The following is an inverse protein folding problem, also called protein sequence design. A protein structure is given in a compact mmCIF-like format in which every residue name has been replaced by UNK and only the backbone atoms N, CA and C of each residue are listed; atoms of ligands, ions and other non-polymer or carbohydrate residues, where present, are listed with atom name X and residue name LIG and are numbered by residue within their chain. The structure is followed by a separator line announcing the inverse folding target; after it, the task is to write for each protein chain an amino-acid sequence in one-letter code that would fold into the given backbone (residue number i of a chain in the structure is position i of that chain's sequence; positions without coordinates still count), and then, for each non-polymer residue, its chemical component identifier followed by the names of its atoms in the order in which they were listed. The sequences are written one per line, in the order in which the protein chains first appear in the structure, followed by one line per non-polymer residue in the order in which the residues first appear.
data_IF_959789411974
#
_entry.id   IF_959789411974
#
_cell.length_a   1.000
_cell.length_b   1.000
_cell.length_c   1.000
_cell.angle_alpha   90.00
_cell.angle_beta   90.00
_cell.angle_gamma   90.00
#
_symmetry.space_group_name_H-M   'P 1'
#
loop_
_entity.id
_entity.type
_entity.pdbx_description
1 polymer ?
#
# COMPACT_ATOMS: atom_id res chain seq x y z
N UNK A 1 20.44 2.72 -6.39
CA UNK A 1 20.08 3.21 -7.69
C UNK A 1 18.45 3.65 -7.82
N UNK A 2 18.16 5.00 -7.83
CA UNK A 2 16.85 5.71 -7.26
C UNK A 2 16.06 4.77 -7.50
N UNK A 3 15.21 4.83 -6.39
CA UNK A 3 13.84 3.70 -6.83
C UNK A 3 12.78 4.22 -5.68
N UNK A 4 11.18 3.73 -6.77
CA UNK A 4 10.01 4.61 -6.42
C UNK A 4 9.33 3.68 -6.79
N UNK A 5 8.14 3.51 -5.93
CA UNK A 5 6.98 2.50 -6.13
C UNK A 5 7.30 0.83 -5.49
N UNK A 6 8.14 0.90 -4.76
CA UNK A 6 8.87 -0.42 -3.95
C UNK A 6 7.85 -0.91 -3.19
N UNK A 7 7.58 -2.07 -2.74
CA UNK A 7 7.16 -2.57 -1.37
C UNK A 7 7.96 -2.52 -0.07
N UNK A 8 7.40 -2.19 0.66
CA UNK A 8 8.17 -2.29 2.25
C UNK A 8 7.14 -3.51 3.08
N UNK A 9 7.04 -4.89 3.47
CA UNK A 9 6.72 -5.13 4.90
C UNK A 9 7.29 -5.95 5.82
N UNK A 10 6.84 -5.71 6.88
CA UNK A 10 7.24 -5.70 8.07
C UNK A 10 7.01 -7.18 8.31
N UNK A 11 7.84 -8.00 8.73
CA UNK A 11 7.87 -9.38 9.51
C UNK A 11 8.74 -9.31 10.36
N UNK A 12 7.91 -9.53 11.92
CA UNK A 12 8.53 -9.62 13.12
C UNK A 12 9.51 -8.42 13.42
N UNK A 13 10.88 -8.43 12.86
CA UNK A 13 11.82 -7.12 13.07
C UNK A 13 12.73 -6.85 11.67
N UNK A 14 11.92 -7.75 10.54
CA UNK A 14 12.89 -7.39 9.14
C UNK A 14 11.44 -6.62 8.57
N UNK A 15 12.30 -5.68 7.90
CA UNK A 15 11.13 -4.84 6.91
C UNK A 15 11.86 -5.70 5.41
N UNK A 16 11.02 -6.19 4.53
CA UNK A 16 11.30 -6.71 3.36
C UNK A 16 10.77 -5.41 2.20
N UNK A 17 11.96 -5.46 1.42
CA UNK A 17 11.53 -4.32 0.60
C UNK A 17 11.69 -4.88 -0.99
N UNK A 18 10.79 -4.75 -2.15
CA UNK A 18 10.42 -5.66 -3.28
C UNK A 18 10.44 -4.72 -4.55
N UNK A 19 11.21 -4.99 -5.67
CA UNK A 19 10.95 -4.13 -6.58
C UNK A 19 10.97 -2.99 -6.80
N UNK A 20 10.35 -2.23 -8.17
CA UNK A 20 10.03 -1.25 -7.87
C UNK A 20 10.46 -0.41 -8.97
N UNK A 21 10.42 1.23 -9.56
CA UNK A 21 10.76 1.97 -10.64
C UNK A 21 12.05 2.51 -10.31
N UNK A 22 12.93 2.67 -11.60
CA UNK A 22 14.05 3.26 -11.07
C UNK A 22 14.10 3.77 -12.14
N UNK A 23 15.31 5.32 -11.89
CA UNK A 23 15.23 6.65 -12.36
C UNK A 23 15.28 6.30 -13.87
N UNK A 24 16.05 5.12 -14.46
CA UNK A 24 16.16 4.84 -15.50
C UNK A 24 15.01 4.25 -16.34
N UNK A 25 13.59 4.42 -16.07
CA UNK A 25 12.80 3.93 -16.01
C UNK A 25 12.56 2.22 -16.27
N UNK A 26 13.42 1.85 -15.19
CA UNK A 26 13.75 0.51 -15.60
C UNK A 26 12.85 -0.63 -14.51
N UNK A 27 11.89 -1.55 -14.72
CA UNK A 27 11.23 -2.15 -13.74
C UNK A 27 12.56 -3.33 -12.91
N UNK A 28 12.10 -3.03 -11.64
CA UNK A 28 13.21 -3.98 -10.77
C UNK A 28 12.43 -5.44 -9.80
N UNK A 29 12.66 -6.34 -10.15
CA UNK A 29 12.44 -7.32 -8.90
C UNK A 29 13.50 -7.40 -7.56
N UNK A 30 14.18 -6.11 -7.92
CA UNK A 30 15.31 -6.24 -6.45
C UNK A 30 14.95 -6.54 -5.22
N UNK A 31 15.31 -7.51 -4.04
CA UNK A 31 14.99 -7.47 -3.05
C UNK A 31 15.68 -7.62 -1.48
N UNK A 32 15.26 -7.04 -1.04
CA UNK A 32 16.53 -6.34 0.06
C UNK A 32 15.87 -6.41 1.20
N UNK A 33 16.77 -7.35 2.46
CA UNK A 33 15.57 -6.46 3.89
C UNK A 33 16.47 -5.79 4.62
N UNK A 34 16.20 -5.12 5.45
CA UNK A 34 16.56 -4.64 6.76
C UNK A 34 15.99 -5.22 8.32
N UNK A 35 17.11 -5.49 9.14
CA UNK A 35 16.81 -5.72 10.46
C UNK A 35 16.85 -4.88 11.25
N UNK A 36 15.54 -4.39 11.75
CA UNK A 36 15.83 -3.51 12.52
C UNK A 36 15.43 -3.56 14.34
N UNK A 37 16.12 -5.22 14.79
CA UNK A 37 16.11 -5.57 15.96
C UNK A 37 17.48 -4.46 16.29
N UNK A 38 18.44 -4.67 15.28
CA UNK A 38 19.88 -3.94 15.47
C UNK A 38 19.97 -2.34 15.00
N UNK A 39 20.18 -1.96 16.26
CA UNK A 39 20.46 -0.21 16.33
C UNK A 39 21.37 0.05 15.36
N UNK A 40 20.90 0.89 14.16
CA UNK A 40 22.14 1.42 13.07
C UNK A 40 22.09 2.85 13.57
N UNK A 41 22.98 3.55 12.74
CA UNK A 41 23.06 4.87 12.48
C UNK A 41 23.60 5.26 10.96
N UNK A 42 22.73 6.53 10.70
CA UNK A 42 23.56 7.14 9.55
C UNK A 42 25.03 6.95 8.71
N UNK A 43 25.54 7.26 9.74
CA UNK A 43 27.15 7.69 9.67
C UNK A 43 27.47 5.97 9.24
N UNK A 44 27.24 5.13 9.49
CA UNK A 44 27.72 3.94 8.84
C UNK A 44 27.02 3.09 8.16
N UNK A 45 25.70 4.23 7.42
CA UNK A 45 24.96 3.20 6.74
C UNK A 45 23.82 2.70 6.81
N UNK A 46 22.71 2.09 6.25
CA UNK A 46 21.90 1.06 6.88
C UNK A 46 22.25 -0.01 6.63
N UNK A 47 22.18 -1.13 7.37
CA UNK A 47 22.80 -2.47 7.22
C UNK A 47 21.76 -3.30 6.22
N UNK A 48 21.48 -3.07 4.97
CA UNK A 48 20.56 -3.91 4.51
C UNK A 48 21.73 -5.18 3.58
N UNK A 49 20.31 -6.39 3.75
CA UNK A 49 20.80 -7.46 3.10
C UNK A 49 20.31 -7.34 1.83
N UNK A 50 20.79 -7.96 0.94
CA UNK A 50 20.78 -8.30 -0.50
C UNK A 50 20.11 -9.94 -0.53
N UNK A 51 18.96 -9.86 -1.22
CA UNK A 51 18.27 -11.36 -0.93
C UNK A 51 18.05 -11.20 -2.45
N UNK A 52 18.16 -10.61 -3.67
CA UNK A 52 18.15 -10.86 -5.14
C UNK A 52 18.30 -11.90 -5.74
N UNK A 53 18.77 -13.55 -4.96
CA UNK A 53 19.26 -14.25 -5.25
C UNK A 53 17.73 -15.74 -5.56
N UNK A 54 17.19 -14.52 -4.12
CA UNK A 54 15.84 -15.14 -4.05
C UNK A 54 14.36 -14.75 -4.68
N UNK A 55 14.67 -13.61 -5.56
CA UNK A 55 13.46 -13.06 -5.83
C UNK A 55 14.36 -13.15 -7.87
N UNK A 56 15.21 -13.17 -8.29
CA UNK A 56 15.30 -13.38 -9.88
C UNK A 56 14.80 -14.23 -10.59
N UNK A 57 14.29 -15.50 -10.30
CA UNK A 57 13.75 -16.75 -11.39
C UNK A 57 12.64 -16.53 -10.82
N UNK A 58 11.90 -15.78 -9.64
CA UNK A 58 10.37 -16.19 -9.46
C UNK A 58 9.36 -15.10 -9.54
N UNK A 59 10.14 -13.94 -9.13
CA UNK A 59 9.21 -12.69 -9.34
C UNK A 59 9.45 -11.93 -10.54
N UNK A 60 8.75 -11.61 -11.29
CA UNK A 60 8.86 -10.76 -12.47
C UNK A 60 8.98 -9.46 -11.67
N UNK A 61 9.83 -8.41 -12.71
CA UNK A 61 10.26 -6.96 -12.19
C UNK A 61 8.99 -6.58 -12.34
N UNK A 62 8.34 -5.54 -11.32
CA UNK A 62 6.91 -5.09 -11.32
C UNK A 62 7.62 -3.23 -10.46
N UNK A 63 6.46 -2.73 -10.78
CA UNK A 63 6.05 -1.11 -9.80
C UNK A 63 4.62 -0.79 -8.84
N UNK A 64 4.40 -0.34 -7.94
CA UNK A 64 2.55 0.24 -7.65
C UNK A 64 2.02 -1.50 -7.20
N UNK A 65 3.03 -2.42 -6.93
CA UNK A 65 1.98 -3.51 -6.04
C UNK A 65 2.00 -2.98 -4.91
N UNK A 66 1.03 -3.97 -3.78
CA UNK A 66 1.23 -4.25 -2.43
C UNK A 66 1.25 -5.35 -2.16
N UNK A 67 1.70 -5.33 -0.59
CA UNK A 67 2.08 -6.76 0.09
C UNK A 67 1.42 -6.61 1.25
N UNK A 68 1.48 -7.85 1.50
CA UNK A 68 0.85 -7.53 3.02
C UNK A 68 1.06 -9.27 4.06
N UNK A 69 0.59 -9.30 4.97
CA UNK A 69 1.50 -10.68 5.80
C UNK A 69 0.30 -11.14 5.99
N UNK A 70 0.81 -12.61 6.33
CA UNK A 70 -0.60 -13.35 6.33
C UNK A 70 0.15 -14.77 7.05
N UNK A 71 -0.85 -15.63 6.33
CA UNK A 71 -0.59 -17.08 6.67
C UNK A 71 -0.71 -17.66 8.42
N UNK A 72 -0.62 -18.88 8.46
CA UNK A 72 -1.45 -19.38 9.66
C UNK A 72 -0.71 -18.85 11.03
N UNK A 73 1.45 -18.27 11.00
CA UNK A 73 2.16 -17.91 11.39
C UNK A 73 2.71 -16.45 11.35
N UNK A 74 1.55 -15.81 10.58
CA UNK A 74 2.00 -14.44 10.17
C UNK A 74 3.53 -14.11 9.97
N UNK A 75 4.28 -15.12 9.23
CA UNK A 75 5.81 -15.57 8.69
C UNK A 75 6.00 -15.61 7.35
N UNK A 76 4.80 -14.77 6.73
CA UNK A 76 4.19 -15.03 4.89
C UNK A 76 3.97 -13.78 4.97
N UNK A 77 4.34 -13.26 3.88
CA UNK A 77 3.85 -12.17 2.88
C UNK A 77 3.68 -12.14 1.85
N UNK A 78 2.10 -12.03 1.28
CA UNK A 78 2.11 -11.92 -0.30
C UNK A 78 1.81 -10.59 -1.53
N UNK A 79 2.35 -11.01 -2.54
CA UNK A 79 2.66 -9.73 -3.43
C UNK A 79 1.25 -9.55 -4.51
N UNK A 80 0.77 -8.71 -4.10
CA UNK A 80 -0.70 -8.66 -5.06
C UNK A 80 -0.26 -7.25 -5.98
N UNK A 81 -1.03 -7.73 -7.06
CA UNK A 81 -0.95 -6.56 -8.39
C UNK A 81 0.12 -6.08 -8.52
N UNK A 82 0.20 -4.88 -9.04
CA UNK A 82 1.15 -4.00 -9.82
C UNK A 82 1.84 -4.10 -11.31
N UNK A 83 2.22 -3.28 -12.18
CA UNK A 83 2.21 -2.97 -13.49
C UNK A 83 3.91 -4.16 -13.06
N UNK A 84 3.57 -4.68 -14.49
CA UNK A 84 4.86 -5.69 -14.84
C UNK A 84 5.51 -5.54 -16.24
N UNK A 85 5.10 -4.52 -17.02
CA UNK A 85 5.49 -3.89 -18.15
C UNK A 85 5.01 -4.72 -19.43
N UNK A 86 5.81 -5.45 -20.14
CA UNK A 86 5.88 -6.45 -21.16
C UNK A 86 4.79 -7.58 -20.64
N UNK A 87 4.78 -7.92 -19.26
CA UNK A 87 3.76 -9.35 -18.75
C UNK A 87 2.48 -8.49 -18.53
N UNK A 88 2.44 -7.28 -18.30
CA UNK A 88 1.24 -6.70 -18.07
C UNK A 88 -0.06 -7.12 -18.79
N UNK A 89 0.31 -7.60 -20.23
CA UNK A 89 -0.68 -7.81 -20.93
C UNK A 89 -1.38 -9.03 -20.93
N UNK A 90 -0.79 -10.04 -20.36
CA UNK A 90 -1.44 -11.10 -20.03
C UNK A 90 -2.72 -11.10 -18.52
N UNK A 91 -2.51 -10.09 -18.20
CA UNK A 91 -3.09 -9.80 -17.11
C UNK A 91 -3.28 -10.64 -16.21
N UNK A 92 -2.29 -11.58 -15.32
CA UNK A 92 -2.62 -12.89 -15.41
C UNK A 92 -2.25 -13.06 -13.68
N UNK A 93 -2.80 -14.49 -13.64
CA UNK A 93 -3.04 -14.58 -11.65
C UNK A 93 -1.66 -14.90 -11.50
N UNK A 94 -0.83 -13.61 -11.13
CA UNK A 94 0.60 -14.22 -10.24
C UNK A 94 0.47 -13.81 -8.43
N UNK A 95 -0.28 -14.52 -8.19
CA UNK A 95 -0.26 -14.64 -6.72
C UNK A 95 0.95 -15.22 -5.80
N UNK A 96 1.86 -13.71 -5.71
CA UNK A 96 3.38 -15.17 -4.90
C UNK A 96 3.22 -14.48 -3.42
N UNK A 97 4.05 -15.27 -3.02
CA UNK A 97 4.56 -14.91 -1.57
C UNK A 97 5.61 -15.13 -1.42
N UNK A 98 6.11 -15.09 -0.01
CA UNK A 98 7.17 -15.23 0.48
C UNK A 98 7.39 -15.74 1.80
N UNK A 99 7.47 -16.94 1.99
CA UNK A 99 8.13 -17.27 3.50
C UNK A 99 8.91 -16.97 4.38
N UNK A 100 9.14 -16.05 4.97
CA UNK A 100 10.35 -15.39 5.95
C UNK A 100 11.55 -16.19 6.70
N UNK A 101 10.67 -17.36 7.10
CA UNK A 101 11.35 -18.64 8.06
C UNK A 101 12.56 -19.45 6.95
N UNK A 102 11.45 -19.73 5.54
CA UNK A 102 12.06 -21.00 5.25
C UNK A 102 13.04 -20.06 3.67
N UNK A 103 12.85 -18.37 3.73
CA UNK A 103 13.33 -17.77 2.40
C UNK A 103 13.12 -18.08 1.21
N UNK A 104 11.77 -18.38 1.09
CA UNK A 104 11.51 -18.84 -0.26
C UNK A 104 10.36 -18.21 -0.73
N UNK A 105 10.52 -17.62 -2.29
CA UNK A 105 9.13 -17.45 -2.55
C UNK A 105 8.72 -18.60 -3.74
N UNK A 106 7.31 -18.53 -3.76
CA UNK A 106 6.36 -19.76 -4.47
C UNK A 106 5.26 -18.75 -4.85
N UNK A 107 4.85 -19.32 -6.39
CA UNK A 107 3.22 -19.04 -6.35
C UNK A 107 2.68 -19.89 -5.60
N UNK A 108 0.98 -19.42 -5.64
CA UNK A 108 0.37 -19.27 -4.36
C UNK A 108 -0.76 -20.11 -5.52
N UNK A 109 -1.00 -21.61 -4.99
CA UNK A 109 -1.90 -22.40 -5.38
C UNK A 109 -3.28 -22.36 -5.12
N UNK A 110 -4.39 -21.40 -5.57
CA UNK A 110 -5.37 -21.14 -4.94
C UNK A 110 -6.49 -22.50 -5.15
N UNK A 111 -7.00 -22.71 -4.01
CA UNK A 111 -8.01 -23.70 -3.10
C UNK A 111 -9.63 -23.26 -4.17
N UNK A 112 -10.27 -22.06 -3.49
CA UNK A 112 -11.26 -21.53 -4.37
C UNK A 112 -11.51 -19.98 -4.88
N UNK A 113 -12.01 -19.75 -5.49
CA UNK A 113 -12.43 -18.63 -5.93
C UNK A 113 -11.80 -18.12 -6.74
N UNK A 114 -11.92 -17.17 -7.93
CA UNK A 114 -11.14 -16.67 -8.78
C UNK A 114 -10.11 -15.59 -8.22
N UNK A 115 -8.94 -15.56 -8.84
CA UNK A 115 -7.97 -14.22 -8.02
C UNK A 115 -7.67 -13.00 -9.47
N UNK A 116 -9.02 -11.61 -8.81
CA UNK A 116 -9.05 -10.95 -9.49
C UNK A 116 -7.84 -10.34 -10.45
N UNK A 117 -8.55 -9.42 -11.61
CA UNK A 117 -7.40 -8.80 -12.84
C UNK A 117 -6.67 -7.94 -11.61
N UNK A 118 -5.50 -8.16 -12.20
CA UNK A 118 -4.20 -7.29 -12.00
C UNK A 118 -4.47 -5.91 -11.81
N UNK A 119 -4.17 -5.08 -10.52
CA UNK A 119 -4.22 -3.82 -10.62
C UNK A 119 -3.17 -3.01 -9.98
N UNK A 120 -2.86 -1.85 -10.38
CA UNK A 120 -1.80 -0.95 -9.80
C UNK A 120 -2.21 -0.50 -8.65
N UNK A 121 -1.06 0.44 -7.93
CA UNK A 121 -1.71 1.37 -6.89
C UNK A 121 -2.85 1.24 -5.58
N UNK A 122 -3.22 -0.12 -5.24
CA UNK A 122 -3.51 -0.20 -4.12
C UNK A 122 -3.13 -0.83 -2.71
N UNK A 123 -3.38 -0.64 -1.81
CA UNK A 123 -2.83 -0.21 -0.44
C UNK A 123 -3.71 -1.74 -0.08
N UNK A 124 -2.89 -2.95 -0.32
CA UNK A 124 -3.26 -4.44 1.04
C UNK A 124 -3.47 -3.78 2.60
N UNK A 125 -4.77 -4.14 2.83
CA UNK A 125 -4.80 -4.83 4.83
C UNK A 125 -5.11 -5.22 4.91
N UNK A 126 -4.60 -6.46 5.94
CA UNK A 126 -5.11 -7.58 6.62
C UNK A 126 -5.77 -7.65 7.76
N UNK A 127 -6.58 -8.27 8.53
CA UNK A 127 -7.38 -8.65 9.36
C UNK A 127 -6.58 -9.82 10.52
N UNK A 128 -7.12 -9.41 11.58
CA UNK A 128 -6.39 -9.86 12.60
C UNK A 128 -6.54 -11.67 11.90
N UNK A 129 -7.58 -12.39 11.17
CA UNK A 129 -8.12 -13.29 10.76
C UNK A 129 -7.32 -13.83 9.48
N UNK A 130 -6.09 -13.16 9.09
CA UNK A 130 -5.74 -13.24 7.87
C UNK A 130 -6.25 -13.66 6.91
N UNK A 131 -7.50 -12.48 6.85
CA UNK A 131 -8.19 -12.05 5.34
C UNK A 131 -7.73 -10.92 5.32
N UNK A 132 -6.83 -10.51 3.70
CA UNK A 132 -6.88 -9.61 2.79
C UNK A 132 -7.70 -8.76 2.13
N UNK A 133 -7.77 -7.54 2.35
CA UNK A 133 -8.82 -6.66 1.48
C UNK A 133 -7.78 -5.91 0.45
N UNK A 134 -8.25 -5.78 -0.62
CA UNK A 134 -7.84 -5.08 -1.89
C UNK A 134 -9.27 -4.53 -2.71
N UNK A 135 -9.17 -2.81 -2.13
CA UNK A 135 -10.21 -1.87 -2.84
C UNK A 135 -9.44 -1.32 -3.98
N UNK A 136 -10.29 -0.93 -4.79
CA UNK A 136 -9.91 -0.12 -6.35
C UNK A 136 -8.90 -0.68 -6.73
N UNK A 137 -8.44 0.54 -6.86
CA UNK A 137 -6.62 0.62 -7.79
C UNK A 137 -7.10 0.05 -9.11
N UNK A 138 -6.16 0.39 -10.18
CA UNK A 138 -6.53 0.54 -11.46
C UNK A 138 -5.43 -0.23 -12.73
N UNK A 139 -6.47 -0.78 -13.69
CA UNK A 139 -6.32 -2.02 -14.39
C UNK A 139 -5.29 -0.56 -15.53
N UNK A 140 -4.09 -0.91 -16.10
CA UNK A 140 -3.19 0.24 -17.22
C UNK A 140 -2.96 -0.43 -18.27
N UNK A 141 -3.54 -1.57 -18.56
CA UNK A 141 -4.36 -2.04 -19.78
C UNK A 141 -5.46 -1.47 -20.74
N UNK A 142 -4.87 -1.14 -21.92
CA UNK A 142 -6.42 -0.49 -22.56
C UNK A 142 -7.57 -1.43 -23.04
N UNK A 143 -8.39 -0.81 -22.78
CA UNK A 143 -9.01 0.32 -22.12
C UNK A 143 -8.68 0.48 -20.74
N UNK A 144 -8.20 1.64 -20.18
CA UNK A 144 -7.93 1.81 -18.85
C UNK A 144 -8.53 2.00 -17.76
N UNK A 145 -9.16 1.01 -16.39
CA UNK A 145 -10.35 0.94 -15.87
C UNK A 145 -9.96 0.72 -14.49
N UNK A 146 -10.60 2.11 -13.77
CA UNK A 146 -10.51 1.76 -12.47
C UNK A 146 -11.40 1.11 -11.39
N UNK A 147 -11.29 0.97 -10.63
CA UNK A 147 -11.90 -0.30 -9.36
C UNK A 147 -12.58 0.49 -8.54
N UNK A 148 -13.89 0.33 -7.92
CA UNK A 148 -14.34 0.37 -7.09
C UNK A 148 -14.70 -0.76 -6.56
N UNK A 149 -14.18 -1.98 -6.49
CA UNK A 149 -14.81 -3.09 -5.95
C UNK A 149 -13.83 -3.74 -5.26
N UNK A 150 -14.35 -4.32 -4.16
CA UNK A 150 -13.59 -4.98 -3.32
C UNK A 150 -13.18 -6.50 -3.55
N UNK A 151 -12.19 -6.68 -3.52
CA UNK A 151 -11.79 -7.97 -3.58
C UNK A 151 -10.46 -8.73 -1.69
N UNK A 152 -10.88 -9.79 -1.69
CA UNK A 152 -10.33 -10.38 -0.72
C UNK A 152 -9.35 -11.56 -0.93
N UNK A 153 -8.98 -11.98 0.41
CA UNK A 153 -7.81 -13.16 -0.13
C UNK A 153 -7.73 -13.35 1.59
N UNK A 154 -8.14 -14.73 1.67
CA UNK A 154 -8.20 -15.89 2.75
C UNK A 154 -6.62 -16.22 2.69
N UNK A 155 -5.82 -15.69 3.47
CA UNK A 155 -4.14 -16.49 3.44
C UNK A 155 -3.68 -17.89 4.01
N UNK A 156 -4.73 -17.99 5.06
CA UNK A 156 -5.03 -19.52 5.54
C UNK A 156 -5.06 -20.56 4.49
N UNK A 157 -6.67 -20.32 4.11
CA UNK A 157 -7.04 -21.14 3.51
C UNK A 157 -7.19 -20.99 1.83
N UNK A 158 -6.61 -19.91 1.11
CA UNK A 158 -5.75 -19.36 -0.08
C UNK A 158 -7.12 -19.67 -0.88
N UNK A 159 -8.17 -18.80 -0.88
CA UNK A 159 -9.34 -18.60 -1.16
C UNK A 159 -9.52 -16.99 -1.61
N UNK A 160 -9.80 -16.32 -3.10
CA UNK A 160 -10.39 -15.64 -3.47
C UNK A 160 -12.12 -15.28 -3.05
N UNK A 161 -12.62 -14.48 -3.03
CA UNK A 161 -14.07 -13.52 -2.74
C UNK A 161 -13.79 -12.25 -3.17
N UNK A 162 -14.56 -12.45 -4.23
CA UNK A 162 -15.29 -10.40 -4.42
C UNK A 162 -15.88 -10.18 -3.83
N UNK A 163 -16.16 -9.54 -3.24
CA UNK A 163 -17.26 -8.15 -2.55
C UNK A 163 -17.95 -7.56 -3.69
N UNK A 164 -19.05 -7.58 -3.88
CA UNK A 164 -20.06 -6.54 -4.92
C UNK A 164 -19.88 -5.29 -4.71
N UNK A 165 -19.87 -4.67 -5.82
CA UNK A 165 -19.91 -3.39 -6.58
C UNK A 165 -20.89 -2.47 -5.91
N UNK A 166 -19.89 -1.19 -5.35
CA UNK A 166 -20.92 -0.27 -4.52
C UNK A 166 -20.58 0.72 -5.91
N UNK A 167 -21.93 1.50 -5.79
CA UNK A 167 -21.81 2.46 -7.34
C UNK A 167 -21.86 3.53 -6.65
N UNK A 168 -21.85 3.68 -5.17
CA UNK A 168 -22.27 5.08 -4.38
C UNK A 168 -20.57 5.31 -4.00
N UNK A 169 -19.63 4.11 -4.06
CA UNK A 169 -18.28 3.86 -3.97
C UNK A 169 -17.28 5.26 -5.25
N UNK A 170 -16.30 6.02 -4.80
CA UNK A 170 -15.27 6.50 -6.11
C UNK A 170 -14.54 5.63 -6.14
N UNK A 171 -14.27 5.01 -7.54
CA UNK A 171 -13.33 4.16 -7.91
C UNK A 171 -12.03 5.02 -7.65
N UNK A 172 -11.00 4.31 -6.96
CA UNK A 172 -9.44 5.35 -6.53
C UNK A 172 -8.44 4.38 -6.89
N UNK A 173 -7.64 5.03 -6.70
CA UNK A 173 -5.91 4.58 -6.87
C UNK A 173 -5.23 5.94 -5.65
N UNK A 174 -3.89 4.77 -5.84
CA UNK A 174 -2.93 6.08 -4.62
C UNK A 174 -3.31 6.57 -3.16
N UNK A 175 -4.17 5.96 -3.07
CA UNK A 175 -4.85 6.32 -1.71
C UNK A 175 -3.64 5.25 -0.06
N UNK A 176 -4.01 5.42 0.80
CA UNK A 176 -4.34 4.50 2.11
C UNK A 176 -5.20 3.76 2.44
N UNK A 177 -4.73 2.53 3.16
CA UNK A 177 -5.93 1.84 3.49
C UNK A 177 -4.77 1.73 4.82
N UNK A 178 -5.95 1.36 5.79
CA UNK A 178 -5.80 1.33 7.28
C UNK A 178 -6.53 0.57 8.35
N UNK A 179 -6.30 -0.85 8.73
CA UNK A 179 -7.04 -1.84 9.19
C UNK A 179 -6.97 -1.24 10.94
N UNK A 180 -8.09 -0.86 11.79
CA UNK A 180 -7.78 -0.94 13.16
C UNK A 180 -8.08 -2.02 14.25
N UNK A 181 -7.62 -2.98 14.54
CA UNK A 181 -7.55 -4.08 15.06
C UNK A 181 -9.16 -3.94 16.06
N UNK A 182 -8.52 -3.37 16.54
CA UNK A 182 -10.07 -3.18 18.05
C UNK A 182 -11.24 -3.11 17.50
N UNK A 183 -11.59 -2.74 16.39
CA UNK A 183 -13.13 -1.97 15.94
C UNK A 183 -13.47 -2.89 15.05
N UNK A 184 -12.38 -3.66 13.82
CA UNK A 184 -12.24 -4.20 12.70
C UNK A 184 -12.55 -3.75 11.74
N UNK A 185 -12.26 -1.84 11.34
CA UNK A 185 -13.06 -1.56 10.62
C UNK A 185 -11.26 -0.75 9.59
N UNK A 186 -11.86 -0.78 8.65
CA UNK A 186 -10.29 -0.01 7.67
C UNK A 186 -10.81 1.08 7.21
N UNK A 187 -9.56 1.97 7.11
CA UNK A 187 -10.02 3.30 7.27
C UNK A 187 -9.43 3.75 5.48
N UNK A 188 -9.69 4.18 4.73
CA UNK A 188 -9.38 4.82 3.28
C UNK A 188 -9.19 6.06 3.53
N UNK A 189 -7.85 6.16 2.72
CA UNK A 189 -7.77 7.69 3.06
C UNK A 189 -7.33 8.41 1.79
N UNK A 190 -7.69 9.32 0.93
CA UNK A 190 -6.83 10.61 -0.02
C UNK A 190 -6.92 9.24 -1.15
N UNK A 191 -6.36 9.64 -2.04
CA UNK A 191 -5.96 8.76 -3.24
C UNK A 191 -6.78 9.66 -4.67
N UNK A 192 -6.63 9.21 -5.97
CA UNK A 192 -7.32 10.15 -6.76
C UNK A 192 -8.47 9.08 -7.53
N UNK A 193 -9.85 9.98 -7.33
CA UNK A 193 -11.42 9.32 -7.45
C UNK A 193 -10.81 9.57 -9.27
N UNK A 194 -12.07 8.38 -9.69
CA UNK A 194 -12.11 8.75 -11.32
C UNK A 194 -13.57 7.70 -11.34
N UNK A 195 -14.90 8.66 -11.48
CA UNK A 195 -15.98 8.21 -12.24
C UNK A 195 -16.24 7.45 -13.14
N UNK A 196 -16.61 6.72 -13.64
CA UNK A 196 -16.65 6.34 -15.55
C UNK A 196 -17.40 7.45 -16.08
N UNK A 197 -17.73 7.22 -17.23
CA UNK A 197 -17.86 8.27 -18.30
C UNK A 197 -20.10 8.17 -17.85
N UNK A 198 -20.36 8.71 -17.96
CA UNK A 198 -20.33 10.10 -18.41
C UNK A 198 -20.26 11.57 -17.06
N UNK A 199 -19.88 11.29 -16.03
CA UNK A 199 -19.48 12.27 -15.14
C UNK A 199 -18.38 12.18 -14.41
N UNK A 200 -17.48 13.43 -14.76
CA UNK A 200 -16.95 14.36 -13.68
C UNK A 200 -16.70 14.73 -12.56
N UNK A 201 -15.49 13.59 -12.16
CA UNK A 201 -14.68 13.53 -11.03
C UNK A 201 -13.29 12.52 -11.56
N UNK A 202 -12.34 14.03 -12.22
CA UNK A 202 -10.98 13.11 -11.96
C UNK A 202 -10.07 14.46 -10.61
N UNK A 203 -9.92 13.79 -9.56
CA UNK A 203 -9.66 14.41 -8.91
C UNK A 203 -9.05 13.65 -7.72
N UNK A 204 -8.41 14.57 -6.87
CA UNK A 204 -7.74 13.89 -5.22
C UNK A 204 -9.46 13.73 -4.68
N UNK A 205 -9.48 12.90 -3.77
CA UNK A 205 -10.52 12.72 -2.64
C UNK A 205 -10.67 13.57 -1.75
N UNK A 206 -11.71 13.99 -0.83
CA UNK A 206 -12.02 14.43 -0.02
C UNK A 206 -11.54 14.07 1.14
N UNK A 207 -10.96 14.69 2.21
CA UNK A 207 -10.31 14.34 3.40
C UNK A 207 -11.14 14.53 4.63
N UNK A 208 -12.42 15.22 4.16
CA UNK A 208 -12.95 16.12 5.31
C UNK A 208 -14.30 14.49 4.96
N UNK A 209 -14.40 14.03 4.63
CA UNK A 209 -15.06 12.58 4.60
C UNK A 209 -14.71 11.58 3.64
N UNK A 210 -14.11 10.51 5.28
CA UNK A 210 -13.76 9.71 4.57
C UNK A 210 -14.29 8.15 4.73
N UNK A 211 -13.95 7.48 3.52
CA UNK A 211 -14.57 6.03 3.68
C UNK A 211 -14.15 5.11 4.57
N UNK A 212 -14.65 4.59 5.32
CA UNK A 212 -14.89 2.95 6.15
C UNK A 212 -15.10 2.09 5.97
N UNK A 213 -14.59 0.63 5.47
CA UNK A 213 -15.18 -0.57 5.33
C UNK A 213 -15.53 -1.55 7.02
N UNK A 214 -16.32 -1.57 7.60
CA UNK A 214 -16.46 -2.91 8.47
C UNK A 214 -16.91 -3.89 7.80
N UNK A 215 -15.35 -4.38 8.31
CA UNK A 215 -15.11 -6.50 8.45
C UNK A 215 -15.91 -7.04 9.48
N UNK A 216 -16.31 -6.48 9.83
CA UNK A 216 -17.63 -7.33 10.80
C UNK A 216 -19.00 -7.24 10.47
N UNK A 217 -19.62 -6.15 10.04
CA UNK A 217 -20.80 -5.93 9.19
C UNK A 217 -20.86 -6.05 7.59
N UNK A 218 -19.57 -6.34 6.77
CA UNK A 218 -19.21 -6.15 5.82
C UNK A 218 -20.36 -5.24 5.21
N UNK A 219 -19.72 -3.95 5.43
CA UNK A 219 -20.83 -2.46 4.98
C UNK A 219 -19.77 -1.14 4.60
N UNK A 220 -19.78 -0.84 4.17
CA UNK A 220 -19.07 0.75 3.74
C UNK A 220 -20.15 2.14 4.89
N UNK A 221 -19.74 2.83 4.91
CA UNK A 221 -19.86 3.89 5.65
C UNK A 221 -19.09 5.61 5.38
N UNK A 222 -19.52 6.41 4.95
CA UNK A 222 -18.87 7.83 5.32
C UNK A 222 -18.82 8.31 6.32
N UNK A 223 -17.50 8.87 7.04
CA UNK A 223 -17.08 9.08 8.27
C UNK A 223 -16.30 10.73 7.60
N UNK A 224 -17.46 11.83 8.37
CA UNK A 224 -16.94 13.40 8.50
C UNK A 224 -15.85 13.56 9.45
N UNK A 225 -14.99 14.29 8.80
CA UNK A 225 -13.20 14.17 9.68
C UNK A 225 -13.70 15.96 10.44
N UNK A 226 -12.68 16.32 11.46
CA UNK A 226 -12.52 17.75 11.59
C UNK A 226 -11.12 17.96 11.36
N UNK A 227 -11.01 19.76 10.64
CA UNK A 227 -10.16 20.07 10.59
C UNK A 227 -9.21 19.52 9.49
N UNK A 228 -9.91 18.78 8.24
CA UNK A 228 -9.10 18.28 7.50
C UNK A 228 -8.11 18.62 6.66
N UNK A 229 -6.79 17.92 6.23
CA UNK A 229 -5.82 18.79 5.65
C UNK A 229 -6.43 18.90 4.10
N UNK A 230 -5.55 19.23 2.79
CA UNK A 230 -5.63 19.13 2.04
C UNK A 230 -5.54 17.87 0.71
N UNK A 231 -6.65 17.54 0.45
CA UNK A 231 -6.17 16.19 -0.18
C UNK A 231 -4.96 16.06 -0.84
N UNK A 232 -4.39 14.70 -1.05
CA UNK A 232 -3.60 14.08 -1.84
C UNK A 232 -3.67 12.82 -2.35
N UNK A 233 -2.64 12.77 -3.38
CA UNK A 233 -1.96 11.06 -3.55
C UNK A 233 -0.68 10.48 -3.36
N UNK A 234 -0.76 9.09 -3.41
CA UNK A 234 0.50 7.94 -3.59
C UNK A 234 1.45 8.90 -2.30
N UNK A 235 0.78 9.63 -1.14
CA UNK A 235 1.17 9.33 0.30
C UNK A 235 1.46 7.96 0.94
N UNK A 236 1.94 7.62 2.29
CA UNK A 236 1.89 6.29 2.94
C UNK A 236 1.13 7.03 4.07
N UNK A 237 0.66 5.65 4.90
CA UNK A 237 0.09 5.56 6.36
C UNK A 237 0.76 4.93 7.19
N UNK A 238 1.00 4.89 8.34
CA UNK A 238 1.26 4.20 9.45
C UNK A 238 -0.05 3.81 10.48
N UNK A 239 -0.21 3.05 11.30
CA UNK A 239 -0.94 2.96 12.39
C UNK A 239 -0.06 2.90 13.58
N UNK A 240 -0.39 4.59 14.53
CA UNK A 240 0.22 4.01 15.72
C UNK A 240 -0.04 3.46 17.02
N UNK A 241 0.28 2.73 18.07
CA UNK A 241 0.10 2.27 19.05
C UNK A 241 -1.04 2.94 20.08
N UNK A 242 -1.36 4.25 19.81
CA UNK A 242 -2.14 4.72 20.31
C UNK A 242 -3.26 5.48 19.81
N UNK A 243 -3.17 4.43 18.29
CA UNK A 243 -4.51 4.77 17.71
C UNK A 243 -4.85 6.12 16.63
N UNK A 244 -3.66 6.69 16.53
CA UNK A 244 -3.27 7.44 15.46
C UNK A 244 -2.58 6.49 14.01
N UNK A 245 -3.45 7.43 12.95
CA UNK A 245 -3.26 6.93 11.69
C UNK A 245 -1.78 8.36 11.08
N UNK A 246 -0.80 8.02 10.94
CA UNK A 246 0.04 9.09 10.61
C UNK A 246 0.22 9.59 9.20
N UNK A 247 0.16 10.06 7.94
CA UNK A 247 -0.08 9.98 6.82
C UNK A 247 1.33 11.11 6.24
N UNK A 248 2.06 10.33 5.46
CA UNK A 248 3.29 11.13 4.94
C UNK A 248 3.47 11.21 3.39
N UNK A 249 4.15 12.59 3.11
CA UNK A 249 4.03 12.94 1.97
C UNK A 249 2.71 12.94 1.16
N UNK A 250 2.63 12.64 -0.18
CA UNK A 250 1.26 12.59 -1.21
C UNK A 250 1.64 13.68 -1.97
N UNK A 251 1.41 13.82 -3.23
CA UNK A 251 1.22 14.64 -3.96
C UNK A 251 -0.27 15.38 -4.32
N UNK A 252 -0.23 16.41 -4.94
CA UNK A 252 -1.68 17.13 -5.74
C UNK A 252 -1.61 16.87 -6.92
N UNK A 253 -2.93 17.13 -7.67
CA UNK A 253 -4.05 16.47 -8.32
C UNK A 253 -2.69 16.91 -9.77
N UNK A 254 -2.08 17.20 -10.05
CA UNK A 254 -0.68 17.01 -11.31
C UNK A 254 -0.05 16.08 -10.62
N UNK A 255 0.02 15.79 -9.85
CA UNK A 255 1.33 14.70 -9.28
C UNK A 255 2.46 15.32 -9.29
N UNK A 256 3.10 16.10 -10.30
CA UNK A 256 4.05 17.05 -10.37
C UNK A 256 4.60 17.61 -8.85
N UNK A 257 3.68 17.94 -7.92
CA UNK A 257 3.91 18.91 -6.74
C UNK A 257 3.77 17.89 -5.73
N UNK A 258 4.27 18.29 -4.17
CA UNK A 258 4.44 18.07 -2.81
C UNK A 258 2.48 18.24 -2.63
N UNK A 259 1.84 17.93 -1.72
CA UNK A 259 1.25 18.07 -1.31
C UNK A 259 1.40 19.17 0.14
N UNK A 260 0.57 20.47 0.16
CA UNK A 260 0.86 21.35 1.10
C UNK A 260 1.66 21.54 2.21
N UNK A 261 1.48 20.08 3.25
CA UNK A 261 2.23 19.37 4.14
C UNK A 261 2.88 18.23 4.37
N UNK A 262 3.86 17.76 4.99
CA UNK A 262 4.50 17.01 4.72
C UNK A 262 3.97 15.59 5.22
N UNK A 263 3.20 15.63 6.41
CA UNK A 263 2.77 14.87 7.32
C UNK A 263 1.15 15.34 8.32
N UNK A 264 0.35 14.38 8.29
CA UNK A 264 -0.80 15.16 9.33
C UNK A 264 -0.86 13.57 10.60
N UNK A 265 -2.00 13.74 11.14
CA UNK A 265 -2.01 12.87 12.17
C UNK A 265 -3.86 12.99 12.31
N UNK A 266 -4.19 11.24 12.01
CA UNK A 266 -5.79 11.17 12.11
C UNK A 266 -5.57 10.89 13.34
N UNK A 267 -6.67 11.16 14.51
CA UNK A 267 -7.28 10.57 15.87
C UNK A 267 -8.21 9.56 15.55
N UNK A 268 -8.05 8.53 15.35
CA UNK A 268 -8.96 7.47 14.81
C UNK A 268 -10.56 7.35 15.93
N UNK A 269 -10.25 7.74 16.84
CA UNK A 269 -11.50 7.89 18.22
C UNK A 269 -12.34 8.94 17.67
N UNK A 270 -11.60 9.97 17.55
CA UNK A 270 -12.74 11.48 17.42
C UNK A 270 -12.84 11.66 15.83
N UNK A 271 -11.62 11.40 15.12
CA UNK A 271 -11.78 11.82 13.62
C UNK A 271 -11.13 13.28 13.76
N UNK A 272 -10.46 13.22 14.07
CA UNK A 272 -9.82 14.75 14.21
C UNK A 272 -8.69 15.07 14.13
N UNK A 273 -7.85 15.78 12.43
CA UNK A 273 -6.68 16.08 11.72
C UNK A 273 -6.26 16.78 13.24
N UNK A 274 -4.78 16.34 13.46
CA UNK A 274 -3.72 17.30 13.14
C UNK A 274 -2.50 17.97 12.78
N UNK A 275 -2.25 18.92 12.33
CA UNK A 275 -1.58 19.34 11.33
C UNK A 275 0.00 19.34 11.94
N UNK A 276 0.88 18.54 11.17
CA UNK A 276 2.25 19.29 11.40
C UNK A 276 3.21 20.66 10.97
N UNK A 277 3.80 21.01 11.49
CA UNK A 277 4.40 22.28 10.99
C UNK A 277 5.09 22.60 9.79
N UNK A 278 4.61 23.37 8.49
CA UNK A 278 5.15 23.83 7.38
C UNK A 278 6.18 23.48 7.11
N UNK A 279 7.54 23.53 8.21
CA UNK A 279 8.78 24.25 8.04
C UNK A 279 9.47 22.73 7.91
N UNK A 280 8.78 21.75 7.87
CA UNK A 280 10.22 20.70 8.33
C UNK A 280 10.24 20.10 6.53
N UNK A 281 11.56 20.58 6.45
CA UNK A 281 12.43 20.49 5.02
C UNK A 281 12.65 18.83 5.75
N UNK A 282 12.04 17.97 5.14
CA UNK A 282 12.63 16.57 5.48
C UNK A 282 13.09 16.29 3.38
N UNK A 283 14.22 15.86 3.82
CA UNK A 283 14.55 15.43 2.13
C UNK A 283 14.71 14.13 1.52
N UNK A 284 13.15 13.79 2.15
CA UNK A 284 12.49 12.57 1.43
C UNK A 284 11.78 12.87 0.20
N UNK A 285 11.27 12.10 -1.06
CA UNK A 285 10.39 12.42 -1.95
C UNK A 285 8.68 12.47 -1.42
N UNK A 286 8.23 13.51 -1.73
CA UNK A 286 6.73 13.49 -1.25
C UNK A 286 5.86 12.24 -1.86
N UNK A 287 6.30 11.75 -3.14
CA UNK A 287 5.99 10.21 -3.51
C UNK A 287 6.37 8.97 -3.46
N UNK A 288 5.66 7.76 -3.90
CA UNK A 288 6.69 6.50 -4.62
C UNK A 288 7.90 6.18 -3.33
N UNK A 289 7.88 6.50 -2.15
CA UNK A 289 8.28 5.93 -0.95
C UNK A 289 7.14 5.04 -0.51
N UNK A 290 7.80 4.40 0.70
CA UNK A 290 7.17 3.36 2.46
C UNK A 290 7.66 3.95 3.27
N UNK A 291 6.16 3.71 3.55
CA UNK A 291 6.35 3.39 5.55
C UNK A 291 6.30 2.62 6.53
N UNK A 292 6.34 2.51 7.26
CA UNK A 292 6.81 1.53 7.92
C UNK A 292 6.76 2.08 9.49
N UNK A 293 5.65 1.04 10.49
CA UNK A 293 5.89 1.88 12.16
C UNK A 293 7.04 0.65 12.27
N UNK A 294 8.08 0.99 13.11
CA UNK A 294 8.21 0.07 14.06
C UNK A 294 8.75 1.00 15.31
N UNK A 295 8.19 -0.14 16.04
CA UNK A 295 7.73 0.84 17.85
C UNK A 295 6.81 2.14 17.34
N UNK A 296 8.05 2.86 17.89
CA UNK A 296 7.46 4.64 18.02
C UNK A 296 7.62 4.56 16.91
N UNK A 297 8.43 4.45 15.95
CA UNK A 297 9.30 5.17 14.62
C UNK A 297 8.64 4.95 13.66
N UNK A 298 7.88 6.10 12.72
CA UNK A 298 7.89 5.94 11.64
C UNK A 298 9.42 5.85 10.10
N UNK A 299 9.38 4.82 9.86
CA UNK A 299 10.61 4.72 8.76
C UNK A 299 10.15 5.18 7.71
N UNK A 300 10.29 5.67 6.88
CA UNK A 300 10.42 6.55 5.97
C UNK A 300 11.71 5.65 4.68
N UNK A 301 11.29 4.43 3.89
CA UNK A 301 12.00 4.03 2.78
C UNK A 301 11.94 4.68 1.39
N UNK A 302 13.24 5.22 0.87
CA UNK A 302 13.06 5.55 -0.73
C UNK A 302 15.01 5.31 -1.18
N UNK A 303 15.05 5.49 -2.11
CA UNK A 303 16.83 5.16 -2.46
C UNK A 303 16.71 7.34 -2.95
N UNK A 304 17.87 8.05 -2.02
CA UNK A 304 18.32 9.05 -2.51
C UNK A 304 19.80 9.01 -3.33
N UNK A 305 19.98 9.58 -4.01
CA UNK A 305 21.80 10.03 -4.20
C UNK A 305 22.66 10.95 -3.13
N UNK A 306 23.94 10.23 -2.60
CA UNK A 306 24.24 11.46 -1.73
C UNK A 306 24.86 12.32 -2.69
#
# INVERSE_FOLDING_TARGET
MKRAFHTATLVEKKIYFLGGFTELSIYTNDFFTLDVSKSFNQSEGCPFEDLNHLSASVVPEHNRATTSVGGLSNDTFFLFGGDMGSQSKYASEILQSFNTSKQVWQYVTINSGEEPLRRTSMNAVTDNNGKVYLYGGVKELVPIQYFNSMDTFDTVNKIWFSIDFDITLTPRDGYTATYIPESGVIIYIGGFGRHFYPYITSGLLDMGNIDIYDTVRNNWRNQPTKNPPKSRVFHTAVLTNDKRIIIFGGADNTTKHPAETYYEVLDVNTYQWYHSNKDIYIRAPYKGHTATLVDDHMLIAFERKI
#
